data_IF_984720606845
#
_entry.id   IF_984720606845
#
_cell.length_a   1.000
_cell.length_b   1.000
_cell.length_c   1.000
_cell.angle_alpha   90.00
_cell.angle_beta   90.00
_cell.angle_gamma   90.00
#
_symmetry.space_group_name_H-M   'P 1'
#
loop_
_entity.id
_entity.type
_entity.pdbx_description
1 polymer ?
#
# COMPACT_ATOMS: atom_id res chain seq x y z
N UNK A 1 -2.48 -93.65 48.34
CA UNK A 1 -3.12 -93.77 49.13
C UNK A 1 -1.20 -93.71 50.01
N UNK A 2 -1.72 -92.91 51.26
CA UNK A 2 -0.55 -92.70 52.10
C UNK A 2 0.47 -91.21 52.09
N UNK A 3 -0.79 -90.37 52.04
CA UNK A 3 0.16 -88.91 53.13
C UNK A 3 1.11 -89.52 54.54
N UNK A 4 1.58 -88.75 55.26
CA UNK A 4 2.54 -88.17 56.25
C UNK A 4 3.29 -87.02 55.92
N UNK A 5 3.20 -85.98 56.23
CA UNK A 5 2.55 -84.88 57.30
C UNK A 5 3.33 -84.90 58.69
N UNK A 6 4.23 -84.10 59.11
CA UNK A 6 4.62 -83.41 60.53
C UNK A 6 5.80 -83.60 61.19
N UNK A 7 6.27 -82.67 61.54
CA UNK A 7 7.16 -82.36 62.71
C UNK A 7 8.90 -82.28 62.32
N UNK A 8 8.96 -81.04 63.15
CA UNK A 8 10.85 -81.09 63.50
C UNK A 8 10.97 -79.58 62.98
N UNK A 9 10.52 -78.55 64.61
CA UNK A 9 11.23 -77.13 65.03
C UNK A 9 12.48 -77.29 64.83
N UNK A 10 13.66 -77.36 64.93
CA UNK A 10 15.34 -76.89 65.56
C UNK A 10 15.80 -76.00 65.29
N UNK A 11 15.76 -74.61 66.24
CA UNK A 11 16.01 -73.35 66.61
C UNK A 11 17.57 -73.36 66.49
N UNK A 12 18.13 -72.55 64.88
CA UNK A 12 19.96 -73.00 64.80
C UNK A 12 19.63 -71.11 64.44
N UNK A 13 19.79 -70.23 65.37
CA UNK A 13 20.57 -69.13 65.39
C UNK A 13 21.84 -68.28 64.53
N UNK A 14 21.89 -69.20 63.36
CA UNK A 14 23.10 -68.63 62.49
C UNK A 14 23.15 -66.72 62.09
N UNK A 15 23.95 -66.54 63.20
CA UNK A 15 24.15 -65.15 62.89
C UNK A 15 24.44 -65.10 61.32
N UNK A 16 23.82 -64.91 60.44
CA UNK A 16 24.10 -64.57 58.91
C UNK A 16 24.31 -62.77 59.39
N UNK A 17 25.65 -62.12 59.98
CA UNK A 17 26.40 -61.03 59.30
C UNK A 17 26.59 -61.01 58.05
N UNK A 18 24.85 -60.81 57.22
CA UNK A 18 24.91 -59.84 56.03
C UNK A 18 26.20 -58.66 55.90
N UNK A 19 27.06 -58.30 55.72
CA UNK A 19 27.90 -56.88 55.30
C UNK A 19 26.45 -56.30 54.54
N UNK A 20 26.16 -55.43 55.98
CA UNK A 20 25.30 -54.20 55.26
C UNK A 20 25.94 -53.33 54.42
N UNK A 21 25.85 -53.76 52.99
CA UNK A 21 26.23 -53.10 51.30
C UNK A 21 24.94 -52.18 51.28
N UNK A 22 24.37 -51.58 52.21
CA UNK A 22 23.05 -50.97 51.74
C UNK A 22 23.65 -49.37 51.77
N UNK A 23 24.76 -49.41 52.09
CA UNK A 23 24.90 -47.59 51.70
C UNK A 23 25.70 -47.21 50.37
N UNK A 24 25.92 -47.83 49.68
CA UNK A 24 26.73 -47.74 48.20
C UNK A 24 24.99 -47.94 47.41
N UNK A 25 24.32 -48.41 47.33
CA UNK A 25 23.42 -48.78 46.95
C UNK A 25 22.13 -47.38 47.35
N UNK A 26 22.26 -46.56 48.14
CA UNK A 26 21.86 -45.55 48.65
C UNK A 26 22.22 -44.31 48.13
N UNK A 27 23.53 -44.40 48.03
CA UNK A 27 24.25 -43.38 47.11
C UNK A 27 24.08 -42.91 45.80
N UNK A 28 24.04 -43.98 45.36
CA UNK A 28 24.11 -44.77 43.48
C UNK A 28 22.35 -43.93 43.05
N UNK A 29 21.59 -44.34 44.36
CA UNK A 29 20.22 -44.58 43.81
C UNK A 29 19.71 -42.72 43.93
N UNK A 30 20.59 -42.14 45.03
CA UNK A 30 20.01 -40.90 45.14
C UNK A 30 20.62 -39.71 43.53
N UNK A 31 22.11 -40.52 42.89
CA UNK A 31 22.57 -39.76 42.09
C UNK A 31 21.51 -39.59 40.95
N UNK A 32 21.08 -41.28 40.74
CA UNK A 32 20.31 -41.27 39.57
C UNK A 32 18.96 -40.48 40.14
N UNK A 33 18.45 -40.19 41.10
CA UNK A 33 17.31 -39.76 41.29
C UNK A 33 17.67 -37.71 41.11
N UNK A 34 19.23 -37.34 41.11
CA UNK A 34 19.55 -36.09 41.10
C UNK A 34 19.87 -35.68 39.70
N UNK A 35 20.55 -37.11 39.02
CA UNK A 35 20.29 -36.81 37.74
C UNK A 35 18.97 -36.93 36.63
N UNK A 36 17.86 -37.80 36.94
CA UNK A 36 16.43 -37.25 36.74
C UNK A 36 16.02 -36.05 37.13
N UNK A 37 16.01 -35.57 38.19
CA UNK A 37 16.01 -34.15 38.46
C UNK A 37 16.52 -33.26 37.71
N UNK A 38 17.30 -33.11 37.02
CA UNK A 38 18.45 -32.33 36.61
C UNK A 38 17.73 -32.42 35.39
N UNK A 39 17.59 -33.69 34.73
CA UNK A 39 16.97 -33.96 33.50
C UNK A 39 15.90 -33.28 33.09
N UNK A 40 14.72 -33.40 34.23
CA UNK A 40 13.27 -33.21 34.10
C UNK A 40 13.47 -31.64 34.37
N UNK A 41 14.19 -31.41 35.05
CA UNK A 41 14.75 -29.25 34.81
C UNK A 41 15.07 -29.01 33.60
N UNK A 42 15.72 -29.61 33.11
CA UNK A 42 16.54 -28.96 31.79
C UNK A 42 15.14 -29.20 30.94
N UNK A 43 14.62 -30.23 30.40
CA UNK A 43 13.13 -30.50 29.71
C UNK A 43 12.10 -29.36 29.94
N UNK A 44 12.03 -29.36 31.14
CA UNK A 44 11.19 -28.12 31.68
C UNK A 44 11.22 -27.15 30.88
N UNK A 45 12.76 -26.70 30.90
CA UNK A 45 12.80 -25.25 30.52
C UNK A 45 12.94 -25.30 29.16
N UNK A 46 13.51 -26.15 28.55
CA UNK A 46 13.58 -26.10 26.77
C UNK A 46 12.54 -26.18 26.24
N UNK A 47 11.34 -27.05 27.07
CA UNK A 47 9.92 -27.03 26.69
C UNK A 47 9.65 -25.47 26.80
N UNK A 48 9.57 -25.05 27.59
CA UNK A 48 8.88 -23.67 28.36
C UNK A 48 9.71 -22.29 26.69
N UNK A 49 10.76 -22.59 26.68
CA UNK A 49 11.89 -22.21 25.83
C UNK A 49 11.45 -21.77 23.98
N UNK A 50 11.28 -23.21 23.90
CA UNK A 50 10.57 -23.59 22.60
C UNK A 50 9.33 -22.87 22.37
N UNK A 51 8.29 -23.18 23.55
CA UNK A 51 6.96 -21.87 23.38
C UNK A 51 7.04 -21.03 23.51
N UNK A 52 7.78 -20.50 23.74
CA UNK A 52 7.89 -18.76 24.01
C UNK A 52 8.70 -18.59 22.37
N UNK A 53 9.91 -19.10 22.17
CA UNK A 53 10.17 -18.61 20.65
C UNK A 53 8.79 -19.18 19.72
N UNK A 54 8.20 -20.24 19.45
CA UNK A 54 7.40 -20.54 18.56
C UNK A 54 6.37 -19.16 18.90
N UNK A 55 5.80 -18.85 19.49
CA UNK A 55 4.70 -17.47 20.12
C UNK A 55 5.30 -16.43 19.43
N UNK A 56 6.76 -16.18 19.40
CA UNK A 56 7.15 -15.05 19.55
C UNK A 56 7.06 -14.96 17.65
N UNK A 57 7.70 -16.53 16.85
CA UNK A 57 7.63 -16.69 15.47
C UNK A 57 6.18 -16.37 15.15
N UNK A 58 5.86 -16.84 16.07
CA UNK A 58 3.76 -17.24 15.04
C UNK A 58 3.56 -15.75 15.03
N UNK A 59 3.75 -14.83 15.98
CA UNK A 59 4.02 -13.12 16.25
C UNK A 59 4.13 -12.71 15.52
N UNK A 60 5.42 -12.70 15.11
CA UNK A 60 6.09 -12.16 13.81
C UNK A 60 5.60 -12.48 12.24
N UNK A 61 5.37 -13.69 12.64
CA UNK A 61 4.72 -13.71 11.35
C UNK A 61 3.46 -13.05 10.68
N UNK A 62 2.88 -12.90 11.71
CA UNK A 62 1.32 -12.77 11.67
C UNK A 62 1.67 -11.15 11.52
N UNK A 63 2.24 -10.41 12.59
CA UNK A 63 2.63 -9.01 11.90
C UNK A 63 3.02 -8.84 10.72
N UNK A 64 4.49 -9.31 9.91
CA UNK A 64 4.82 -9.21 8.90
C UNK A 64 3.32 -10.10 7.87
N UNK A 65 3.14 -10.24 7.55
CA UNK A 65 1.80 -10.93 6.95
C UNK A 65 0.68 -9.60 7.24
N UNK A 66 0.42 -9.06 8.21
CA UNK A 66 -0.56 -8.27 8.29
C UNK A 66 0.14 -6.62 7.91
N UNK A 67 1.56 -6.37 7.74
CA UNK A 67 2.46 -5.62 6.86
C UNK A 67 2.18 -5.40 5.83
N UNK A 68 2.54 -6.35 5.10
CA UNK A 68 2.40 -7.13 3.55
C UNK A 68 1.10 -6.86 3.04
N UNK A 69 0.17 -7.34 3.71
CA UNK A 69 -1.62 -7.13 3.23
C UNK A 69 -1.63 -4.94 2.83
N UNK A 70 -1.17 -4.66 4.26
CA UNK A 70 -1.42 -3.36 4.08
C UNK A 70 -0.69 -2.65 3.02
N UNK A 71 0.46 -2.82 2.33
CA UNK A 71 1.66 -2.58 1.69
C UNK A 71 0.66 -2.86 0.69
N UNK A 72 0.42 -3.87 0.10
CA UNK A 72 -0.67 -4.41 -1.29
C UNK A 72 -1.15 -3.89 -1.47
N UNK A 73 -2.47 -3.23 -0.25
CA UNK A 73 -3.57 -2.56 -0.77
C UNK A 73 -2.93 -1.48 -0.98
N UNK A 74 -2.51 -0.71 -0.16
CA UNK A 74 -1.60 0.86 -0.68
C UNK A 74 -1.45 0.71 -2.16
N UNK A 75 -0.59 -0.19 -2.37
CA UNK A 75 0.12 -0.30 -3.73
C UNK A 75 -1.11 -0.43 -4.56
N UNK A 76 -1.79 -0.99 -4.91
CA UNK A 76 -3.19 -0.83 -5.35
C UNK A 76 -3.78 0.03 -5.24
N UNK A 77 -4.06 0.96 -4.62
CA UNK A 77 -4.70 2.32 -4.61
C UNK A 77 -3.88 3.42 -4.93
N UNK A 78 -2.30 3.03 -5.25
CA UNK A 78 -1.51 4.05 -5.77
C UNK A 78 -1.64 3.92 -7.60
N UNK A 79 -1.84 2.36 -7.31
CA UNK A 79 -1.79 2.52 -8.85
C UNK A 79 -2.99 3.03 -9.54
N UNK A 80 -4.15 2.36 -8.52
CA UNK A 80 -5.42 2.91 -9.46
C UNK A 80 -5.29 4.27 -9.79
N UNK A 81 -4.93 5.38 -8.65
CA UNK A 81 -5.20 6.51 -8.58
C UNK A 81 -4.29 7.18 -9.96
N UNK A 82 -3.07 6.78 -9.78
CA UNK A 82 -1.86 6.88 -11.35
C UNK A 82 -2.54 6.76 -12.47
N UNK A 83 -3.47 5.75 -12.65
CA UNK A 83 -3.88 5.03 -13.79
C UNK A 83 -5.31 6.35 -14.17
N UNK A 84 -6.12 6.74 -13.06
CA UNK A 84 -6.79 7.30 -13.14
C UNK A 84 -6.43 9.22 -13.44
N UNK A 85 -5.12 9.42 -12.80
CA UNK A 85 -4.41 11.06 -13.45
C UNK A 85 -4.04 11.00 -14.95
N UNK A 86 -3.36 9.62 -14.52
CA UNK A 86 -3.09 9.25 -16.55
C UNK A 86 -3.91 9.93 -17.32
N UNK A 87 -5.41 9.05 -17.79
CA UNK A 87 -6.22 9.38 -18.14
C UNK A 87 -6.93 10.50 -17.85
N UNK A 88 -7.26 11.23 -16.71
CA UNK A 88 -7.40 12.54 -16.76
C UNK A 88 -6.22 13.42 -17.73
N UNK A 89 -5.24 13.57 -17.35
CA UNK A 89 -4.43 14.07 -18.65
C UNK A 89 -4.45 14.13 -19.52
N UNK A 90 -4.52 12.82 -20.21
CA UNK A 90 -4.81 12.33 -21.38
C UNK A 90 -6.16 13.19 -22.27
N UNK A 91 -7.39 12.93 -21.00
CA UNK A 91 -8.65 13.52 -21.82
C UNK A 91 -8.92 14.73 -21.57
N UNK A 92 -7.59 15.43 -20.64
CA UNK A 92 -7.69 17.35 -20.66
C UNK A 92 -6.59 18.03 -21.76
N UNK A 93 -5.81 16.91 -22.11
CA UNK A 93 -4.69 17.18 -23.41
C UNK A 93 -5.38 17.17 -24.82
N UNK A 94 -6.21 16.15 -24.59
CA UNK A 94 -7.13 15.91 -25.94
C UNK A 94 -8.56 17.25 -26.23
N UNK A 95 -9.00 17.48 -24.67
CA UNK A 95 -9.82 18.60 -24.89
C UNK A 95 -8.59 19.82 -24.97
N UNK A 96 -7.84 20.00 -24.78
CA UNK A 96 -6.98 21.24 -24.47
C UNK A 96 -6.18 21.67 -25.93
N UNK A 97 -6.14 20.12 -27.16
CA UNK A 97 -5.93 20.35 -28.25
C UNK A 97 -7.13 20.52 -29.29
N UNK A 98 -7.69 20.17 -29.02
CA UNK A 98 -9.38 20.06 -29.72
C UNK A 98 -9.87 21.87 -29.78
N UNK A 99 -9.53 22.41 -28.22
CA UNK A 99 -9.86 23.87 -28.25
C UNK A 99 -8.97 25.13 -28.58
N UNK A 100 -8.36 24.52 -29.39
CA UNK A 100 -6.94 25.11 -29.70
C UNK A 100 -7.05 25.14 -30.70
N UNK A 101 -7.61 24.08 -31.69
CA UNK A 101 -8.01 23.97 -32.88
C UNK A 101 -9.29 24.86 -33.34
N UNK A 102 -9.52 24.64 -32.55
CA UNK A 102 -11.16 25.13 -32.85
C UNK A 102 -11.05 26.92 -32.62
N UNK A 103 -10.49 27.31 -31.65
CA UNK A 103 -10.26 28.77 -31.45
C UNK A 103 -9.07 29.16 -33.16
N UNK A 104 -8.38 28.30 -33.19
CA UNK A 104 -7.68 29.32 -34.74
C UNK A 104 -8.54 29.16 -35.59
N UNK A 105 -9.52 28.09 -35.72
CA UNK A 105 -10.75 28.35 -36.85
C UNK A 105 -11.16 29.60 -36.87
N UNK A 106 -11.41 30.03 -35.90
CA UNK A 106 -12.32 30.94 -35.03
C UNK A 106 -11.49 31.93 -35.48
N UNK A 107 -10.40 32.23 -34.94
CA UNK A 107 -9.45 33.35 -35.17
C UNK A 107 -8.91 33.97 -36.75
N UNK A 108 -9.12 32.52 -37.59
CA UNK A 108 -8.97 32.73 -38.80
C UNK A 108 -10.07 33.29 -39.63
N UNK A 109 -11.70 33.15 -39.24
CA UNK A 109 -12.01 33.70 -40.14
C UNK A 109 -12.54 35.05 -39.63
N UNK A 110 -12.29 35.37 -38.08
CA UNK A 110 -12.34 37.00 -37.69
C UNK A 110 -11.56 37.82 -38.43
N UNK A 111 -10.23 37.34 -38.63
CA UNK A 111 -8.95 38.01 -39.39
C UNK A 111 -9.68 38.60 -40.82
N UNK A 112 -10.22 37.53 -41.42
CA UNK A 112 -10.57 37.57 -42.91
C UNK A 112 -12.27 38.96 -42.52
N UNK A 113 -12.99 38.50 -41.95
CA UNK A 113 -14.24 39.68 -41.72
C UNK A 113 -13.41 40.90 -41.24
N UNK A 114 -12.45 40.80 -40.24
CA UNK A 114 -12.37 42.84 -39.66
C UNK A 114 -11.26 42.90 -41.29
N UNK A 115 -10.57 42.15 -41.94
CA UNK A 115 -10.37 42.59 -43.40
C UNK A 115 -11.14 43.44 -44.34
N UNK A 116 -12.08 42.25 -44.71
CA UNK A 116 -13.34 42.80 -45.33
C UNK A 116 -13.86 43.95 -44.61
N UNK A 117 -14.12 43.77 -43.58
CA UNK A 117 -14.66 45.30 -42.67
C UNK A 117 -14.30 46.57 -43.24
N UNK A 118 -12.69 46.09 -43.22
CA UNK A 118 -12.08 47.38 -43.24
C UNK A 118 -12.23 48.18 -44.51
N UNK A 119 -11.77 46.95 -45.48
CA UNK A 119 -12.29 47.09 -47.26
C UNK A 119 -13.48 47.82 -47.75
N UNK A 120 -14.54 47.82 -46.55
CA UNK A 120 -15.77 48.62 -47.08
C UNK A 120 -15.79 49.73 -46.14
N UNK A 121 -15.62 50.03 -44.95
CA UNK A 121 -15.28 51.42 -44.94
C UNK A 121 -14.55 51.88 -45.62
N UNK A 122 -13.35 51.91 -45.89
CA UNK A 122 -12.83 52.58 -47.10
C UNK A 122 -13.58 53.13 -48.11
N UNK A 123 -14.09 52.23 -48.63
CA UNK A 123 -15.17 53.04 -49.65
C UNK A 123 -16.46 53.90 -50.15
N UNK A 124 -16.83 53.72 -48.51
CA UNK A 124 -17.91 54.32 -47.65
C UNK A 124 -17.97 55.95 -47.56
N UNK A 125 -19.27 56.61 -48.57
CA UNK A 125 -19.20 58.46 -48.04
C UNK A 125 -19.23 58.34 -46.46
N UNK A 126 -18.71 60.06 -46.40
CA UNK A 126 -18.91 60.26 -45.39
C UNK A 126 -19.85 60.55 -44.16
N UNK A 127 -21.13 60.50 -44.39
CA UNK A 127 -21.92 60.91 -43.50
C UNK A 127 -22.41 59.73 -42.71
N UNK A 128 -22.10 58.27 -43.83
CA UNK A 128 -22.18 56.69 -42.97
C UNK A 128 -20.77 56.45 -42.35
N UNK A 129 -20.14 56.69 -42.57
CA UNK A 129 -18.95 57.19 -41.34
C UNK A 129 -18.77 57.41 -40.41
N UNK A 130 -19.18 58.91 -40.21
CA UNK A 130 -19.83 59.12 -39.28
C UNK A 130 -20.86 58.50 -38.14
N UNK A 131 -21.42 57.76 -38.62
CA UNK A 131 -22.75 57.16 -37.83
C UNK A 131 -22.20 55.71 -36.98
N UNK A 132 -21.27 55.32 -37.74
CA UNK A 132 -20.82 53.82 -37.77
C UNK A 132 -19.11 54.08 -36.68
N UNK A 133 -18.60 55.37 -36.81
CA UNK A 133 -17.47 55.80 -36.10
C UNK A 133 -17.68 55.17 -34.50
N UNK A 134 -18.63 55.36 -33.55
CA UNK A 134 -18.40 54.47 -32.32
C UNK A 134 -18.16 52.47 -32.57
N UNK A 135 -18.63 52.26 -33.93
CA UNK A 135 -18.49 50.72 -33.62
C UNK A 135 -17.02 50.22 -33.89
N UNK A 136 -16.70 51.16 -35.53
CA UNK A 136 -15.25 50.81 -36.03
C UNK A 136 -14.03 51.02 -34.42
N UNK A 137 -14.53 52.06 -33.71
CA UNK A 137 -13.53 52.40 -32.59
C UNK A 137 -13.05 51.19 -31.57
N UNK A 138 -13.48 50.21 -31.93
CA UNK A 138 -13.70 48.90 -31.07
C UNK A 138 -12.93 47.91 -32.12
N UNK A 139 -12.59 47.95 -33.36
CA UNK A 139 -12.05 47.21 -33.96
C UNK A 139 -10.22 47.74 -34.05
N UNK A 140 -9.36 46.59 -34.21
CA UNK A 140 -8.22 46.75 -33.72
C UNK A 140 -7.66 47.64 -35.06
N UNK A 141 -6.54 48.25 -34.79
CA UNK A 141 -5.83 48.28 -36.17
C UNK A 141 -5.08 47.52 -37.11
N UNK A 142 -4.84 46.28 -35.99
CA UNK A 142 -3.96 45.55 -37.07
C UNK A 142 -4.72 44.24 -36.46
N UNK A 143 -5.51 43.58 -37.28
CA UNK A 143 -6.50 42.11 -37.26
C UNK A 143 -5.24 40.56 -36.66
N UNK A 144 -3.72 41.08 -37.25
CA UNK A 144 -2.80 40.06 -36.86
C UNK A 144 -1.98 39.60 -36.00
N UNK A 145 -1.95 41.21 -35.57
CA UNK A 145 -1.29 41.48 -34.19
C UNK A 145 -2.07 41.96 -32.99
N UNK A 146 -2.87 41.49 -32.22
CA UNK A 146 -3.91 42.75 -31.30
C UNK A 146 -3.65 41.88 -29.63
N UNK A 147 -3.80 42.98 -28.56
CA UNK A 147 -4.24 42.65 -27.26
C UNK A 147 -5.54 42.00 -27.03
N UNK A 148 -6.67 42.35 -28.26
CA UNK A 148 -8.23 41.69 -27.47
C UNK A 148 -8.58 40.44 -27.64
N UNK A 149 -8.82 40.13 -26.42
CA UNK A 149 -8.95 38.33 -26.45
C UNK A 149 -10.55 37.85 -27.92
N UNK A 150 -10.21 37.05 -28.01
CA UNK A 150 -10.91 36.32 -29.09
C UNK A 150 -12.43 36.81 -28.99
N UNK A 151 -12.88 36.52 -27.92
CA UNK A 151 -14.54 36.93 -27.08
C UNK A 151 -14.68 38.20 -27.60
N UNK A 152 -13.73 39.34 -27.07
CA UNK A 152 -14.07 40.71 -27.48
C UNK A 152 -14.10 41.23 -28.71
N UNK A 153 -13.39 40.54 -29.97
CA UNK A 153 -13.09 40.31 -31.30
C UNK A 153 -14.47 40.48 -31.82
N UNK A 154 -15.09 38.94 -31.50
CA UNK A 154 -16.90 38.39 -32.07
C UNK A 154 -17.44 39.78 -31.80
N UNK A 155 -17.46 39.82 -30.21
CA UNK A 155 -18.62 41.05 -29.78
C UNK A 155 -18.60 42.25 -30.98
N UNK A 156 -17.05 42.67 -31.53
CA UNK A 156 -17.08 43.61 -32.06
C UNK A 156 -17.48 43.19 -33.69
N UNK A 157 -17.46 42.42 -34.10
CA UNK A 157 -17.96 41.81 -35.14
C UNK A 157 -19.59 41.85 -35.43
N UNK A 158 -20.34 41.00 -34.82
CA UNK A 158 -21.66 40.72 -34.44
C UNK A 158 -22.77 42.32 -34.07
#
# INVERSE_FOLDING_TARGET
MKTKLLLGIALGITAATFPLNAQTDLESTRDVLDQWVQTRQITSKEKSDWRLEQAILTDTQKLLSSELTRLDTSLEELNSSATAADEDRAELTATKEAIAEASAVVEGSIIELETQIKAIVKTMPAPLIDRIKPLIRRLPEDSSDTTLSLGERVQNIV
#
